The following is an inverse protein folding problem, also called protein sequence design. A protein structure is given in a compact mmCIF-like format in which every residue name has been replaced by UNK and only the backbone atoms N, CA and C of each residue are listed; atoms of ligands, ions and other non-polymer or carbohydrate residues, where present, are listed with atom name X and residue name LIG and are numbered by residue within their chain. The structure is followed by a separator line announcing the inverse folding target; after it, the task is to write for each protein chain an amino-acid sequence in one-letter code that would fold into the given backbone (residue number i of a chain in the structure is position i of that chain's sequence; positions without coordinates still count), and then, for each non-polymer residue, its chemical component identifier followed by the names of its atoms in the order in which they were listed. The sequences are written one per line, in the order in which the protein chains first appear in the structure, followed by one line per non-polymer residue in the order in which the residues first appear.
data_IF_837535006541
#
_entry.id   IF_837535006541
#
_cell.length_a   1.000
_cell.length_b   1.000
_cell.length_c   1.000
_cell.angle_alpha   90.00
_cell.angle_beta   90.00
_cell.angle_gamma   90.00
#
_symmetry.space_group_name_H-M   'P 1'
#
loop_
_entity.id
_entity.type
_entity.pdbx_description
1 polymer ?
#
# COMPACT_ATOMS: atom_id res chain seq x y z
N UNK A 1 -33.08 20.29 36.99
CA UNK A 1 -32.16 18.94 37.14
C UNK A 1 -32.45 18.14 35.76
N UNK A 2 -31.97 19.21 34.58
CA UNK A 2 -32.02 18.90 33.18
C UNK A 2 -30.52 18.73 32.28
N UNK A 3 -29.95 18.14 32.62
CA UNK A 3 -28.99 17.89 32.15
C UNK A 3 -27.78 16.73 32.44
N UNK A 4 -28.68 15.91 30.55
CA UNK A 4 -27.71 13.95 30.57
C UNK A 4 -28.44 13.37 29.29
N UNK A 5 -28.67 14.30 28.44
CA UNK A 5 -28.59 13.71 27.12
C UNK A 5 -27.61 14.78 25.97
N UNK A 6 -26.30 14.64 25.76
CA UNK A 6 -25.59 15.00 25.33
C UNK A 6 -24.21 13.72 24.97
N UNK A 7 -25.08 13.02 24.02
CA UNK A 7 -24.20 12.34 23.41
C UNK A 7 -25.47 11.70 22.51
N UNK A 8 -25.00 12.33 20.73
CA UNK A 8 -25.69 12.05 19.62
C UNK A 8 -25.24 10.44 19.34
N UNK A 9 -25.97 9.42 19.15
CA UNK A 9 -25.53 8.62 19.07
C UNK A 9 -24.33 8.76 17.36
N UNK A 10 -23.29 8.24 17.61
CA UNK A 10 -22.19 8.19 16.02
C UNK A 10 -23.23 7.57 15.03
N UNK A 11 -23.84 8.61 14.04
CA UNK A 11 -24.75 7.66 12.88
C UNK A 11 -23.77 7.57 12.41
N UNK A 12 -23.52 6.22 11.48
CA UNK A 12 -22.31 5.93 10.71
C UNK A 12 -22.72 6.37 9.32
N UNK A 13 -23.66 7.14 8.93
CA UNK A 13 -23.69 8.06 7.84
C UNK A 13 -22.94 8.60 7.38
N UNK A 14 -21.80 9.28 8.32
CA UNK A 14 -20.57 10.89 8.14
C UNK A 14 -19.82 10.04 7.57
N UNK A 15 -19.48 8.63 7.61
CA UNK A 15 -17.92 7.68 7.48
C UNK A 15 -18.29 6.82 6.01
N UNK A 16 -19.77 6.21 5.69
CA UNK A 16 -19.77 5.62 4.32
C UNK A 16 -19.78 6.50 3.33
N UNK A 17 -19.20 6.70 2.80
CA UNK A 17 -19.24 6.83 1.27
C UNK A 17 -19.98 6.09 0.55
N UNK A 18 -21.32 6.32 0.48
CA UNK A 18 -22.12 5.66 -0.32
C UNK A 18 -22.33 6.08 -1.95
N UNK A 19 -21.49 6.35 -2.42
CA UNK A 19 -21.43 7.08 -3.99
C UNK A 19 -21.49 5.50 -4.64
N UNK A 20 -22.28 5.40 -4.94
CA UNK A 20 -22.81 3.93 -5.70
C UNK A 20 -22.99 2.64 -4.91
N UNK A 21 -23.74 1.92 -5.68
CA UNK A 21 -23.92 0.41 -4.76
C UNK A 21 -22.82 -0.56 -5.62
N UNK A 22 -22.44 0.21 -7.07
CA UNK A 22 -21.61 -0.31 -7.77
C UNK A 22 -19.70 -0.28 -6.88
N UNK A 23 -19.54 0.45 -6.24
CA UNK A 23 -18.52 0.72 -5.04
C UNK A 23 -18.08 -0.65 -4.50
N UNK A 24 -19.58 -0.73 -3.76
CA UNK A 24 -19.22 -2.01 -3.04
C UNK A 24 -18.43 -3.41 -3.69
N UNK A 25 -19.06 -3.27 -5.03
CA UNK A 25 -18.79 -5.00 -5.89
C UNK A 25 -17.09 -4.25 -6.87
N UNK A 26 -16.49 -2.83 -6.64
CA UNK A 26 -15.09 -2.92 -6.94
C UNK A 26 -14.46 -3.67 -6.40
N UNK A 27 -13.52 -4.25 -7.59
CA UNK A 27 -12.29 -5.69 -7.33
C UNK A 27 -11.36 -5.09 -7.15
N UNK A 28 -11.07 -3.58 -6.63
CA UNK A 28 -9.84 -3.20 -5.96
C UNK A 28 -10.23 -2.13 -5.07
N UNK A 29 -9.91 -1.46 -4.18
CA UNK A 29 -10.00 -0.66 -3.11
C UNK A 29 -9.22 0.84 -3.80
N UNK A 30 -9.46 1.75 -3.33
CA UNK A 30 -9.09 3.04 -3.84
C UNK A 30 -9.08 4.04 -2.66
N UNK A 31 -8.40 5.19 -2.73
CA UNK A 31 -8.17 5.97 -2.11
C UNK A 31 -8.93 7.49 -2.87
N UNK A 32 -9.62 8.62 -2.59
CA UNK A 32 -10.74 8.99 -2.37
C UNK A 32 -10.39 10.77 -1.45
N UNK A 33 -9.33 11.41 -2.89
CA UNK A 33 -8.92 12.35 -2.28
C UNK A 33 -9.93 13.50 -1.47
N UNK A 34 -10.77 13.97 -2.31
CA UNK A 34 -11.65 15.18 -1.70
C UNK A 34 -11.90 14.64 -0.05
N UNK A 35 -12.83 13.59 -0.12
CA UNK A 35 -13.19 12.94 1.15
C UNK A 35 -11.83 12.40 2.80
N UNK A 36 -11.10 12.22 1.74
CA UNK A 36 -9.58 11.82 2.17
C UNK A 36 -9.82 10.74 3.06
N UNK A 37 -10.68 9.56 2.21
CA UNK A 37 -10.84 8.21 3.05
C UNK A 37 -10.26 7.33 2.26
N UNK A 38 -9.40 5.65 2.34
CA UNK A 38 -9.38 5.02 1.66
C UNK A 38 -10.91 4.25 1.81
N UNK A 39 -11.00 3.52 0.74
CA UNK A 39 -12.22 2.59 0.92
C UNK A 39 -11.77 1.22 0.30
N UNK A 40 -12.25 0.31 1.41
CA UNK A 40 -12.05 -0.88 0.87
C UNK A 40 -13.37 -1.86 0.48
N UNK A 41 -13.65 -2.03 -0.67
CA UNK A 41 -15.07 -3.20 -0.81
C UNK A 41 -14.91 -4.32 0.07
N UNK A 42 -15.98 -4.31 0.49
CA UNK A 42 -16.13 -5.68 0.99
C UNK A 42 -15.57 -7.30 0.62
N UNK A 43 -15.57 -7.17 -0.56
CA UNK A 43 -14.72 -7.96 -1.55
C UNK A 43 -13.33 -8.48 -1.90
N UNK A 44 -12.85 -8.15 -0.87
CA UNK A 44 -11.49 -7.44 -0.75
C UNK A 44 -11.11 -8.28 0.98
N UNK A 45 -12.53 -8.54 1.71
CA UNK A 45 -11.87 -8.61 3.59
C UNK A 45 -12.47 -9.98 3.48
N UNK A 46 -11.76 -10.81 2.05
CA UNK A 46 -11.46 -12.19 2.01
C UNK A 46 -10.24 -12.85 1.59
N UNK A 47 -10.07 -14.19 1.54
CA UNK A 47 -8.78 -14.90 0.76
C UNK A 47 -9.03 -14.23 -0.64
N UNK A 48 -7.80 -14.39 -0.70
CA UNK A 48 -6.36 -14.47 -0.80
C UNK A 48 -6.11 -12.95 -0.14
N UNK A 49 -6.69 -11.87 0.05
CA UNK A 49 -6.52 -10.58 0.33
C UNK A 49 -6.65 -10.30 2.07
N UNK A 50 -7.40 -10.65 2.61
CA UNK A 50 -8.02 -10.88 3.99
C UNK A 50 -8.45 -12.30 4.50
N UNK A 51 -7.63 -12.30 5.56
CA UNK A 51 -8.92 -13.40 6.79
C UNK A 51 -8.44 -13.09 8.02
N UNK A 52 -9.41 -13.06 8.93
CA UNK A 52 -9.05 -12.93 10.37
C UNK A 52 -8.56 -13.36 11.07
N UNK A 53 -8.36 -14.67 10.94
CA UNK A 53 -7.93 -15.88 11.72
C UNK A 53 -6.69 -16.45 11.10
N UNK A 54 -5.99 -15.63 9.92
CA UNK A 54 -4.61 -15.71 9.39
C UNK A 54 -3.30 -15.47 10.25
N UNK A 55 -2.61 -16.01 9.79
CA UNK A 55 -1.41 -15.45 10.29
C UNK A 55 -1.19 -13.87 9.90
N UNK A 56 -0.47 -13.20 10.85
CA UNK A 56 -0.07 -11.76 10.42
C UNK A 56 0.94 -11.52 9.37
N UNK A 57 1.72 -12.40 9.10
CA UNK A 57 2.51 -12.46 7.99
C UNK A 57 1.80 -12.13 6.50
N UNK A 58 0.11 -12.58 6.57
CA UNK A 58 -0.06 -13.27 5.12
C UNK A 58 -1.47 -11.75 5.33
N UNK A 59 -1.73 -11.00 6.33
CA UNK A 59 -2.77 -9.29 6.40
C UNK A 59 -1.69 -8.61 6.21
N UNK A 60 -0.52 -8.76 6.37
CA UNK A 60 0.33 -7.56 6.27
C UNK A 60 0.82 -7.15 5.25
N UNK A 61 1.23 -8.58 4.26
CA UNK A 61 1.60 -8.58 3.18
C UNK A 61 0.76 -8.17 1.88
N UNK A 62 -0.55 -8.58 2.06
CA UNK A 62 -1.68 -8.04 1.16
C UNK A 62 -2.35 -6.70 1.35
N UNK A 63 -3.22 -7.07 2.86
CA UNK A 63 -4.21 -5.97 3.32
C UNK A 63 -3.67 -4.86 3.91
N UNK A 64 -2.62 -5.24 4.54
CA UNK A 64 -1.73 -4.04 5.08
C UNK A 64 -0.81 -3.44 3.57
N UNK A 65 -0.40 -4.17 3.06
CA UNK A 65 0.66 -3.50 1.63
C UNK A 65 -0.75 -2.38 0.76
N UNK A 66 -1.74 -3.20 0.65
CA UNK A 66 -2.94 -2.51 0.07
C UNK A 66 -3.51 -1.36 0.43
N UNK A 67 -3.60 -1.19 1.72
CA UNK A 67 -3.71 0.06 2.85
C UNK A 67 -3.17 0.78 3.10
N UNK A 68 -1.58 0.34 2.99
CA UNK A 68 -0.20 1.27 2.97
C UNK A 68 -0.14 2.07 1.34
N UNK A 69 -0.28 1.60 0.14
CA UNK A 69 -0.65 2.11 -0.73
C UNK A 69 -1.44 2.89 -1.30
N UNK A 70 -2.52 2.85 -0.51
CA UNK A 70 -3.57 4.00 -0.81
C UNK A 70 -3.53 5.45 0.08
N UNK A 71 -2.75 4.66 1.12
CA UNK A 71 -2.19 6.08 2.23
C UNK A 71 -1.29 6.56 1.91
N UNK A 72 -0.43 6.45 0.84
CA UNK A 72 1.02 6.68 -0.05
C UNK A 72 0.12 7.47 -1.05
N UNK A 73 -0.90 7.30 -1.66
CA UNK A 73 -1.30 8.03 -2.73
C UNK A 73 -2.21 10.15 -1.86
N UNK A 74 -2.08 10.00 -0.73
CA UNK A 74 -2.71 10.92 0.28
C UNK A 74 -1.24 11.47 0.31
N UNK A 75 -0.02 11.66 0.47
CA UNK A 75 1.51 12.01 0.16
C UNK A 75 2.24 11.85 -1.34
N UNK A 76 0.95 11.42 -2.19
CA UNK A 76 2.01 11.89 -3.98
C UNK A 76 1.73 12.84 -4.37
N UNK A 77 1.97 13.09 -5.59
CA UNK A 77 2.11 14.26 -5.95
C UNK A 77 0.96 15.34 -6.22
N UNK A 78 -0.28 14.50 -6.42
CA UNK A 78 -1.47 15.11 -6.34
C UNK A 78 -2.36 15.31 -4.57
N UNK A 79 -1.95 14.38 -4.12
CA UNK A 79 -2.70 13.90 -2.74
C UNK A 79 -2.13 14.77 -2.11
N UNK A 80 -0.79 15.11 -1.62
CA UNK A 80 -0.19 16.12 -0.89
C UNK A 80 -0.66 17.75 -0.99
N UNK A 81 -1.25 17.94 -1.91
CA UNK A 81 -1.46 19.60 -2.28
C UNK A 81 -3.36 19.41 -1.49
N UNK A 82 -4.10 18.44 -0.72
CA UNK A 82 -5.23 18.46 -0.05
C UNK A 82 -4.97 18.20 1.79
N UNK A 83 -5.48 19.35 2.45
CA UNK A 83 -5.53 18.93 3.63
C UNK A 83 -6.14 18.09 4.15
N UNK A 84 -6.20 17.72 5.38
CA UNK A 84 -6.91 16.94 6.46
C UNK A 84 -8.97 17.13 6.01
N UNK A 85 -8.79 18.50 6.19
CA UNK A 85 -10.13 18.85 5.78
C UNK A 85 -11.04 18.58 4.04
N UNK A 86 -9.73 17.87 3.08
CA UNK A 86 -10.00 18.02 1.83
C UNK A 86 -10.32 18.90 1.03
N UNK A 87 -9.81 20.13 1.68
CA UNK A 87 -9.18 21.41 0.77
C UNK A 87 -8.27 21.77 0.42
N UNK A 88 -7.69 22.06 -1.01
CA UNK A 88 -6.57 22.11 -1.14
C UNK A 88 -5.81 23.50 -0.36
N UNK A 89 -4.57 22.64 0.08
CA UNK A 89 -3.82 22.96 0.78
C UNK A 89 -2.09 23.57 0.29
N UNK A 90 -1.70 24.56 -0.37
CA UNK A 90 -0.17 24.81 -1.00
C UNK A 90 0.89 23.90 0.16
N UNK A 91 1.60 22.88 -0.96
CA UNK A 91 2.84 21.85 -0.16
C UNK A 91 4.04 22.34 -1.19
N UNK A 92 5.24 22.55 -0.57
CA UNK A 92 6.52 22.83 -0.93
C UNK A 92 7.55 22.34 -0.15
N UNK A 93 8.24 21.51 -1.29
CA UNK A 93 9.50 20.83 -0.55
C UNK A 93 10.80 20.67 -1.15
N UNK A 94 11.72 20.64 -1.04
CA UNK A 94 12.85 20.69 -2.04
C UNK A 94 13.56 18.55 -1.99
N UNK A 95 13.04 18.36 -0.98
CA UNK A 95 13.34 16.67 -0.82
C UNK A 95 11.82 16.15 -1.43
N UNK A 96 10.51 16.50 -1.24
CA UNK A 96 9.72 15.80 -2.07
C UNK A 96 9.92 15.99 -3.46
N UNK A 97 10.46 16.97 -4.27
CA UNK A 97 10.36 17.57 -5.75
C UNK A 97 11.67 16.84 -6.38
N UNK A 98 12.77 16.91 -5.55
CA UNK A 98 14.09 15.75 -5.48
C UNK A 98 13.67 14.23 -5.83
N UNK A 99 12.82 13.34 -5.01
CA UNK A 99 12.11 12.59 -4.91
C UNK A 99 11.67 11.54 -6.11
N UNK A 100 10.38 13.16 -6.11
CA UNK A 100 9.65 13.30 -7.40
C UNK A 100 10.60 13.14 -9.22
N UNK A 101 11.79 13.83 -9.10
CA UNK A 101 12.48 14.32 -9.86
C UNK A 101 13.32 12.47 -10.29
N UNK A 102 13.57 11.79 -9.00
CA UNK A 102 14.12 10.47 -9.48
C UNK A 102 13.37 10.06 -9.71
N UNK A 103 11.89 9.52 -9.83
CA UNK A 103 11.18 8.70 -9.61
C UNK A 103 10.66 8.81 -11.25
N UNK A 104 10.35 10.06 -11.67
CA UNK A 104 10.40 10.60 -13.07
C UNK A 104 11.22 10.08 -14.09
N UNK A 105 12.94 9.74 -13.95
CA UNK A 105 13.35 8.99 -14.83
C UNK A 105 13.34 7.59 -15.30
N UNK A 106 12.14 6.97 -14.28
CA UNK A 106 11.92 5.50 -14.43
C UNK A 106 10.55 5.01 -14.30
N UNK A 107 9.28 6.09 -14.33
CA UNK A 107 7.86 5.73 -14.58
C UNK A 107 7.51 7.16 -14.66
N UNK A 108 6.26 6.86 -16.05
CA UNK A 108 5.66 7.97 -16.25
C UNK A 108 4.09 7.96 -15.37
N UNK A 109 3.85 7.09 -14.19
CA UNK A 109 2.98 7.15 -13.32
C UNK A 109 3.72 6.97 -12.25
N UNK A 110 3.76 8.27 -11.54
CA UNK A 110 4.91 8.58 -10.63
C UNK A 110 4.03 8.13 -8.90
N UNK A 111 2.83 8.82 -8.78
CA UNK A 111 1.65 8.41 -8.07
C UNK A 111 2.17 6.77 -7.63
N UNK A 112 1.38 6.21 -8.62
CA UNK A 112 1.33 4.66 -8.25
C UNK A 112 2.63 3.90 -8.29
N UNK A 113 3.51 4.61 -8.96
CA UNK A 113 4.87 3.93 -8.51
C UNK A 113 5.42 4.26 -7.00
N UNK A 114 4.80 5.95 -6.81
CA UNK A 114 5.38 5.99 -5.35
C UNK A 114 4.27 5.23 -4.34
N UNK A 115 3.45 5.20 -4.70
CA UNK A 115 2.35 3.96 -4.03
C UNK A 115 2.62 2.90 -3.28
N UNK A 116 3.34 1.96 -4.33
CA UNK A 116 4.01 0.85 -4.44
C UNK A 116 5.26 0.85 -3.44
N UNK A 117 6.16 1.48 -4.18
CA UNK A 117 7.19 1.73 -3.25
C UNK A 117 7.18 1.72 -2.00
N UNK A 118 6.61 3.40 -1.52
CA UNK A 118 6.95 3.26 -0.11
C UNK A 118 5.65 2.89 0.70
N UNK A 119 4.53 2.11 0.21
CA UNK A 119 3.41 1.22 0.95
C UNK A 119 4.01 -0.25 0.51
N UNK A 120 5.05 -0.13 0.27
CA UNK A 120 5.67 -1.86 0.16
C UNK A 120 6.39 -1.68 1.67
N UNK A 121 7.35 -0.65 1.69
CA UNK A 121 8.74 0.03 2.97
C UNK A 121 7.13 -0.11 4.23
N UNK A 122 6.02 0.75 3.91
CA UNK A 122 5.21 1.19 5.06
C UNK A 122 4.72 -0.15 5.62
N UNK A 123 4.27 -0.89 4.90
CA UNK A 123 3.58 -2.72 5.27
C UNK A 123 4.58 -3.30 5.42
N UNK A 124 5.84 -3.60 4.94
CA UNK A 124 6.93 -4.51 5.70
C UNK A 124 7.53 -3.90 7.31
N UNK A 125 7.54 -2.28 7.25
CA UNK A 125 8.26 -1.71 8.81
C UNK A 125 7.12 -2.45 9.56
N UNK A 126 5.96 -2.14 9.08
CA UNK A 126 4.41 -2.27 9.88
C UNK A 126 4.45 -3.84 10.68
N UNK A 127 4.68 -5.08 9.81
CA UNK A 127 4.90 -5.91 9.66
C UNK A 127 6.07 -6.57 10.91
N UNK A 128 6.99 -6.01 10.91
CA UNK A 128 8.32 -6.06 11.32
C UNK A 128 8.33 -4.92 12.37
N UNK A 129 7.33 -4.48 12.90
CA UNK A 129 7.02 -3.90 14.42
C UNK A 129 5.92 -4.59 15.00
N UNK A 130 4.99 -4.90 14.49
CA UNK A 130 3.84 -5.25 14.91
C UNK A 130 3.48 -6.46 15.28
N UNK A 131 3.69 -7.55 14.18
CA UNK A 131 3.53 -8.59 13.68
C UNK A 131 3.67 -9.58 15.15
N UNK A 132 2.62 -10.04 16.23
CA UNK A 132 2.81 -10.89 17.29
C UNK A 132 3.08 -11.90 16.89
N UNK A 133 3.07 -12.75 15.88
CA UNK A 133 3.46 -14.00 15.46
C UNK A 133 4.70 -14.26 14.58
N UNK A 134 5.57 -13.84 14.52
CA UNK A 134 6.89 -14.95 13.76
C UNK A 134 7.45 -15.75 13.69
N UNK A 135 7.07 -16.33 14.22
CA UNK A 135 7.33 -18.01 14.04
C UNK A 135 7.23 -18.50 12.88
N UNK A 136 8.27 -19.89 12.58
CA UNK A 136 7.91 -20.67 11.13
C UNK A 136 6.40 -21.22 11.22
N UNK A 137 6.39 -21.11 10.19
CA UNK A 137 4.57 -21.19 9.49
C UNK A 137 5.14 -22.82 9.33
N UNK A 138 3.66 -23.67 9.86
CA UNK A 138 3.75 -25.11 10.13
C UNK A 138 3.58 -25.54 8.14
N UNK A 139 3.06 -24.90 7.58
CA UNK A 139 3.30 -25.30 5.85
C UNK A 139 3.92 -25.03 5.43
N UNK A 140 5.36 -24.31 6.08
CA UNK A 140 6.46 -24.00 4.85
C UNK A 140 7.73 -24.40 5.43
N UNK A 141 9.49 -24.71 4.66
CA UNK A 141 10.16 -24.50 5.10
C UNK A 141 10.84 -23.04 5.17
N UNK A 142 10.26 -22.01 4.51
CA UNK A 142 10.96 -21.01 4.57
C UNK A 142 10.38 -19.91 5.49
N UNK A 143 11.41 -18.84 5.81
CA UNK A 143 11.08 -17.84 6.83
C UNK A 143 10.04 -17.36 7.02
N UNK A 144 8.77 -16.52 7.62
CA UNK A 144 8.24 -15.47 7.35
C UNK A 144 8.33 -14.46 6.67
N UNK A 145 9.95 -13.73 6.74
CA UNK A 145 10.33 -12.83 6.05
C UNK A 145 9.98 -13.13 4.56
N UNK A 146 10.39 -14.57 4.06
CA UNK A 146 10.25 -14.35 2.63
C UNK A 146 9.00 -14.50 2.25
N UNK A 147 7.89 -15.08 3.25
CA UNK A 147 6.54 -15.51 3.01
C UNK A 147 6.14 -14.26 2.47
N UNK A 148 6.53 -12.98 3.76
CA UNK A 148 5.97 -11.73 3.43
C UNK A 148 6.40 -10.90 1.78
N UNK A 149 6.90 -11.18 1.37
CA UNK A 149 7.49 -10.60 -0.26
C UNK A 149 7.07 -11.70 -1.03
N UNK A 150 6.85 -13.19 -0.53
CA UNK A 150 6.21 -14.35 -1.64
C UNK A 150 4.49 -13.68 -1.85
N UNK A 151 4.48 -13.48 -0.55
CA UNK A 151 3.12 -13.29 -1.01
C UNK A 151 2.12 -11.80 -1.37
N UNK A 152 3.01 -10.53 -1.09
CA UNK A 152 2.92 -9.36 -1.37
C UNK A 152 3.29 -9.41 -2.78
N UNK A 153 4.33 -10.26 -3.26
CA UNK A 153 4.43 -9.98 -4.62
C UNK A 153 3.44 -10.64 -5.89
N UNK A 154 2.48 -11.44 -5.32
CA UNK A 154 1.12 -11.90 -5.77
C UNK A 154 -0.01 -10.69 -6.23
N UNK A 155 0.09 -9.84 -5.18
CA UNK A 155 -0.89 -8.58 -5.94
C UNK A 155 -0.48 -8.28 -7.47
N UNK A 156 0.82 -8.66 -7.69
CA UNK A 156 1.06 -8.16 -8.95
C UNK A 156 0.89 -9.42 -10.18
N UNK A 157 0.82 -10.18 -9.86
CA UNK A 157 0.31 -11.55 -10.50
C UNK A 157 -1.35 -11.20 -11.64
N UNK A 158 -0.84 -10.80 -12.66
CA UNK A 158 -2.19 -10.75 -13.76
C UNK A 158 -1.79 -12.23 -14.40
N UNK A 159 -3.03 -12.54 -15.33
CA UNK A 159 -3.34 -13.47 -16.37
C UNK A 159 -3.59 -12.57 -17.46
N UNK A 160 -3.13 -11.14 -17.68
CA UNK A 160 -3.49 -10.58 -18.94
C UNK A 160 -3.14 -11.04 -20.18
N UNK A 161 -4.28 -11.10 -21.26
CA UNK A 161 -3.67 -11.58 -22.56
C UNK A 161 -2.92 -10.14 -23.19
N UNK A 162 -3.09 -9.23 -22.51
CA UNK A 162 -2.69 -7.76 -23.16
C UNK A 162 -1.22 -7.96 -22.36
N UNK A 163 -0.15 -7.74 -23.09
CA UNK A 163 1.16 -8.15 -23.04
C UNK A 163 1.81 -6.74 -22.72
N UNK A 164 1.29 -5.52 -22.48
CA UNK A 164 1.35 -4.51 -21.50
C UNK A 164 1.12 -4.48 -20.48
N UNK A 165 0.22 -4.74 -20.10
CA UNK A 165 -0.10 -4.59 -18.48
C UNK A 165 0.48 -5.79 -17.29
N UNK A 166 0.31 -6.36 -18.52
CA UNK A 166 1.93 -8.07 -17.62
C UNK A 166 3.15 -7.10 -17.34
N UNK A 167 3.85 -6.55 -18.25
CA UNK A 167 4.94 -6.16 -18.48
C UNK A 167 5.08 -4.70 -17.72
N UNK A 168 3.93 -4.27 -17.44
CA UNK A 168 3.72 -3.21 -16.01
C UNK A 168 3.73 -3.64 -15.05
N UNK A 169 3.04 -4.42 -14.42
CA UNK A 169 2.68 -4.91 -12.94
C UNK A 169 4.14 -6.10 -12.42
N UNK A 170 4.80 -6.15 -13.87
CA UNK A 170 6.31 -6.61 -13.30
C UNK A 170 7.44 -5.92 -13.37
N UNK A 171 7.24 -4.57 -13.90
CA UNK A 171 8.33 -3.72 -13.63
C UNK A 171 7.78 -2.85 -12.66
N UNK A 172 6.68 -3.00 -12.09
CA UNK A 172 6.33 -2.04 -10.70
C UNK A 172 6.32 -3.03 -9.48
N UNK A 173 6.47 -3.80 -9.59
CA UNK A 173 7.06 -5.23 -8.51
C UNK A 173 8.67 -5.14 -8.61
N UNK A 174 9.27 -4.66 -9.67
CA UNK A 174 10.86 -4.59 -9.63
C UNK A 174 11.41 -3.51 -8.78
N UNK A 175 10.40 -2.31 -8.94
CA UNK A 175 10.77 -1.64 -8.78
C UNK A 175 10.73 -0.68 -7.20
N UNK A 176 9.40 -2.15 -6.42
CA UNK A 176 9.03 -1.64 -4.99
C UNK A 176 9.98 -2.34 -4.25
N UNK A 177 10.92 -3.41 -5.67
CA UNK A 177 11.53 -3.82 -4.49
C UNK A 177 12.78 -3.81 -4.58
N UNK A 178 13.31 -3.31 -5.84
CA UNK A 178 14.72 -2.63 -5.61
C UNK A 178 15.41 -1.32 -5.08
N UNK A 179 16.46 -1.77 -4.32
CA UNK A 179 16.79 -0.72 -3.50
C UNK A 179 16.32 -0.94 -2.15
N UNK A 180 14.84 -2.13 -1.88
CA UNK A 180 14.46 -2.50 -0.39
C UNK A 180 15.91 -3.69 0.13
N UNK A 181 16.18 -3.21 1.13
CA UNK A 181 17.43 -4.07 2.25
C UNK A 181 16.61 -4.78 2.48
N UNK A 182 15.65 -4.67 3.22
CA UNK A 182 14.62 -6.04 3.71
C UNK A 182 14.57 -7.12 2.89
N UNK A 183 14.21 -6.90 1.54
CA UNK A 183 14.16 -7.89 0.91
C UNK A 183 15.49 -8.29 0.32
N UNK A 184 15.95 -7.51 0.83
CA UNK A 184 18.13 -8.32 -0.12
C UNK A 184 18.27 -8.76 0.68
N UNK A 185 17.95 -9.18 2.19
CA UNK A 185 18.36 -9.71 3.39
C UNK A 185 17.69 -11.22 3.43
N UNK A 186 16.17 -10.98 3.02
CA UNK A 186 15.34 -12.05 3.23
C UNK A 186 15.53 -13.13 1.91
N UNK A 187 16.14 -12.88 1.19
CA UNK A 187 16.75 -13.48 -0.36
C UNK A 187 17.87 -13.27 -0.61
N UNK A 188 18.93 -13.16 0.38
CA UNK A 188 20.13 -13.31 0.30
C UNK A 188 21.06 -12.32 -1.17
N UNK A 189 20.51 -11.24 -1.41
CA UNK A 189 20.72 -11.01 -2.90
C UNK A 189 21.97 -9.87 -2.73
N UNK A 190 23.10 -10.78 -3.71
CA UNK A 190 24.24 -9.86 -3.43
C UNK A 190 24.50 -8.63 -4.62
N UNK A 191 23.96 -7.92 -3.69
CA UNK A 191 24.17 -6.45 -4.65
C UNK A 191 25.24 -5.76 -5.18
N UNK A 192 25.98 -6.92 -6.37
CA UNK A 192 27.30 -6.08 -6.76
C UNK A 192 27.45 -5.74 -7.84
N UNK A 193 26.22 -5.16 -8.33
CA UNK A 193 25.93 -4.34 -9.39
C UNK A 193 25.57 -3.02 -9.26
N UNK A 194 26.02 -1.77 -9.76
CA UNK A 194 25.80 -0.73 -9.75
C UNK A 194 24.16 -0.66 -9.53
N UNK A 195 23.21 -0.35 -8.77
CA UNK A 195 21.42 -0.24 -8.07
C UNK A 195 21.50 0.94 -9.48
N UNK A 196 20.45 0.75 -9.84
CA UNK A 196 19.83 2.29 -9.86
C UNK A 196 19.79 2.71 -8.97
N UNK A 197 19.63 3.99 -8.92
CA UNK A 197 19.92 5.18 -7.78
C UNK A 197 18.39 4.93 -6.85
N UNK A 198 18.52 4.23 -5.65
CA UNK A 198 17.40 4.14 -5.40
C UNK A 198 16.69 5.81 -5.25
N UNK A 199 15.86 5.90 -5.38
CA UNK A 199 14.95 7.25 -4.83
C UNK A 199 14.53 7.45 -3.41
N UNK A 200 14.69 8.01 -3.33
CA UNK A 200 14.35 8.36 -1.31
C UNK A 200 12.98 9.40 -1.40
N UNK A 201 11.94 8.20 -1.10
CA UNK A 201 10.63 9.07 -0.84
C UNK A 201 10.46 10.14 0.21
N UNK A 202 10.93 9.19 1.36
CA UNK A 202 10.48 9.60 2.98
C UNK A 202 11.85 9.57 3.85
#
# INVERSE_FOLDING_TARGET
MLAQIQQSALRGAEYFDLQEPSSAIASTSYYVMRPNVIIVPLGLLQEPFFQLDSEDVFKYSLMGYILAHHLISAFATEGITIGSDGNDQPFRSHRFEEAVSCLSRSSENIDETMGDIAGLELAYSTYAKMAKNRNRLEFTHLPPEQIFFLNAGQFFCGNSDMLAQYKEDQVLLQRAIDGFEPFDRAFGCNRNKPQHEKCRLW
#
